data_IF_522603481672
#
_entry.id   IF_522603481672
#
_cell.length_a   1.000
_cell.length_b   1.000
_cell.length_c   1.000
_cell.angle_alpha   90.00
_cell.angle_beta   90.00
_cell.angle_gamma   90.00
#
_symmetry.space_group_name_H-M   'P 1'
#
loop_
_entity.id
_entity.type
_entity.pdbx_description
1 polymer ?
#
# COMPACT_ATOMS: atom_id res chain seq x y z
N UNK A 1 -0.65 -28.52 11.46
CA UNK A 1 -0.70 -27.23 12.10
C UNK A 1 0.75 -27.07 11.47
N UNK A 2 1.25 -26.55 10.14
CA UNK A 2 2.41 -25.76 9.58
C UNK A 2 2.18 -24.66 9.84
N UNK A 3 2.81 -23.79 11.03
CA UNK A 3 3.38 -22.64 10.83
C UNK A 3 4.41 -22.76 9.65
N UNK A 4 4.00 -22.25 8.56
CA UNK A 4 5.36 -22.18 7.85
C UNK A 4 5.12 -21.50 6.29
N UNK A 5 3.98 -20.31 6.38
CA UNK A 5 3.65 -18.85 5.54
C UNK A 5 5.17 -18.25 5.75
N UNK A 6 6.01 -18.66 5.11
CA UNK A 6 7.27 -18.17 4.62
C UNK A 6 6.88 -16.89 3.75
N UNK A 7 7.02 -15.24 4.32
CA UNK A 7 7.11 -14.54 3.83
C UNK A 7 8.18 -14.27 2.48
N UNK A 8 7.92 -13.98 1.39
CA UNK A 8 8.88 -13.58 0.17
C UNK A 8 9.85 -14.24 -0.36
N UNK A 9 10.32 -15.09 -1.45
CA UNK A 9 10.42 -14.01 -2.97
C UNK A 9 10.28 -14.72 -3.99
N UNK A 10 9.63 -13.57 -5.41
CA UNK A 10 9.89 -14.28 -6.52
C UNK A 10 8.64 -14.61 -7.22
N UNK A 11 7.23 -14.30 -6.96
CA UNK A 11 6.27 -14.78 -7.55
C UNK A 11 6.06 -14.20 -8.46
N UNK A 12 6.23 -14.86 -10.03
CA UNK A 12 6.11 -14.42 -11.08
C UNK A 12 4.40 -13.76 -11.10
N UNK A 13 4.20 -12.68 -12.06
CA UNK A 13 2.59 -12.79 -12.55
C UNK A 13 2.21 -13.59 -13.18
N UNK A 14 1.13 -13.94 -13.22
CA UNK A 14 0.15 -15.34 -13.73
C UNK A 14 0.45 -15.15 -15.60
N UNK A 15 0.70 -16.12 -16.33
CA UNK A 15 1.03 -16.15 -16.88
C UNK A 15 -0.39 -16.30 -17.87
N UNK A 16 -1.45 -16.55 -17.13
CA UNK A 16 -3.16 -16.51 -17.75
C UNK A 16 -3.42 -15.56 -17.03
N UNK A 17 -4.70 -15.41 -17.18
CA UNK A 17 -5.52 -13.94 -16.90
C UNK A 17 -5.87 -14.71 -15.53
N UNK A 18 -5.94 -13.88 -14.33
CA UNK A 18 -7.19 -14.19 -13.70
C UNK A 18 -8.09 -14.99 -13.70
N UNK A 19 -9.03 -16.08 -13.27
CA UNK A 19 -10.32 -16.29 -12.92
C UNK A 19 -11.34 -15.71 -12.12
N UNK A 20 -12.48 -15.73 -12.64
CA UNK A 20 -13.57 -14.77 -11.67
C UNK A 20 -13.45 -14.96 -9.76
N UNK A 21 -13.00 -16.35 -9.87
CA UNK A 21 -12.74 -16.25 -8.11
C UNK A 21 -11.56 -15.68 -7.63
N UNK A 22 -10.26 -15.49 -8.19
CA UNK A 22 -9.35 -14.98 -7.94
C UNK A 22 -9.67 -13.97 -7.70
N UNK A 23 -10.21 -12.84 -9.11
CA UNK A 23 -10.61 -11.38 -8.81
C UNK A 23 -11.61 -10.77 -7.94
N UNK A 24 -11.91 -11.99 -7.05
CA UNK A 24 -12.84 -11.42 -5.85
C UNK A 24 -12.16 -10.95 -4.33
N UNK A 25 -10.74 -11.63 -4.60
CA UNK A 25 -10.07 -11.43 -3.48
C UNK A 25 -8.71 -10.42 -4.07
N UNK A 26 -9.15 -9.37 -5.08
CA UNK A 26 -8.22 -8.29 -5.69
C UNK A 26 -8.48 -7.18 -4.49
N UNK A 27 -7.12 -7.29 -3.79
CA UNK A 27 -7.06 -5.81 -3.29
C UNK A 27 -7.13 -4.07 -3.54
N UNK A 28 -7.08 -3.73 -2.91
CA UNK A 28 -7.66 -2.04 -3.44
C UNK A 28 -5.98 -1.52 -3.40
N UNK A 29 -5.83 -0.76 -4.80
CA UNK A 29 -4.85 0.09 -4.91
C UNK A 29 -5.12 1.86 -4.44
N UNK A 30 -3.54 1.90 -4.18
CA UNK A 30 -4.04 3.55 -3.53
C UNK A 30 -3.16 4.33 -4.01
N UNK A 31 -2.74 3.81 -5.07
CA UNK A 31 -1.32 4.81 -5.57
C UNK A 31 -1.74 5.90 -6.12
N UNK A 32 -2.60 7.05 -6.03
CA UNK A 32 -3.22 7.95 -6.48
C UNK A 32 -3.46 9.23 -5.17
N UNK A 33 -3.65 8.29 -4.32
CA UNK A 33 -3.43 8.51 -2.70
C UNK A 33 -2.63 8.72 -2.13
N UNK A 34 -1.44 7.84 -2.18
CA UNK A 34 0.07 7.70 -2.15
C UNK A 34 0.92 8.53 -2.55
N UNK A 35 0.55 9.27 -4.24
CA UNK A 35 1.27 10.27 -4.88
C UNK A 35 0.81 11.83 -3.85
N UNK A 36 -0.09 11.62 -3.57
CA UNK A 36 -0.91 12.99 -2.60
C UNK A 36 -0.17 12.92 -1.47
N UNK A 37 -0.18 11.75 -0.72
CA UNK A 37 0.58 11.96 0.45
C UNK A 37 2.09 12.13 0.76
N UNK A 38 2.88 12.05 -0.44
CA UNK A 38 4.13 12.17 -1.11
C UNK A 38 4.35 13.84 -1.08
N UNK A 39 3.14 14.05 -1.78
CA UNK A 39 3.51 16.01 -1.73
C UNK A 39 2.68 16.38 -0.67
N UNK A 40 1.94 15.79 0.41
CA UNK A 40 1.98 16.51 1.77
C UNK A 40 3.14 16.18 3.10
N UNK A 41 3.47 14.91 2.81
CA UNK A 41 4.91 14.73 3.72
C UNK A 41 5.84 13.67 3.21
N UNK A 42 6.40 13.90 2.30
CA UNK A 42 7.65 12.93 1.70
C UNK A 42 7.80 11.87 2.18
N UNK A 43 8.46 11.82 3.72
CA UNK A 43 8.87 10.77 4.37
C UNK A 43 7.52 9.12 4.15
N UNK A 44 6.66 9.34 4.23
CA UNK A 44 5.68 8.76 4.72
C UNK A 44 5.02 8.12 3.30
N UNK A 45 4.34 9.48 2.00
CA UNK A 45 4.42 9.17 1.16
C UNK A 45 5.50 8.33 0.47
N UNK A 46 6.87 8.27 0.61
CA UNK A 46 7.49 7.28 -0.41
C UNK A 46 7.16 5.51 0.10
N UNK A 47 6.83 5.36 1.66
CA UNK A 47 6.50 4.40 2.18
C UNK A 47 4.99 3.80 1.80
N UNK A 48 4.08 5.11 0.98
CA UNK A 48 3.16 4.68 0.52
C UNK A 48 2.84 4.29 -0.60
N UNK A 49 3.78 4.68 -1.30
CA UNK A 49 3.82 4.49 -2.95
C UNK A 49 4.58 2.91 -3.03
N UNK A 50 5.45 2.58 -2.14
CA UNK A 50 6.08 1.65 -1.94
C UNK A 50 5.39 0.60 -2.18
N UNK A 51 4.29 0.57 -0.90
CA UNK A 51 3.64 -0.54 -0.99
C UNK A 51 2.47 -0.82 -1.61
N UNK A 52 1.87 0.19 -2.14
CA UNK A 52 0.91 0.89 -3.27
C UNK A 52 1.80 0.06 -4.56
N UNK A 53 3.05 -0.17 -4.80
CA UNK A 53 3.43 -0.67 -5.89
C UNK A 53 3.23 -2.32 -5.58
N UNK A 54 4.06 -2.44 -4.44
CA UNK A 54 3.82 -4.17 -3.64
C UNK A 54 2.54 -4.62 -3.67
N UNK A 55 1.03 -3.94 -3.78
CA UNK A 55 0.02 -4.54 -3.72
C UNK A 55 -0.36 -4.83 -5.11
N UNK A 56 -0.09 -3.99 -6.01
CA UNK A 56 -0.19 -4.31 -7.30
C UNK A 56 0.48 -5.78 -8.19
N UNK A 57 1.66 -5.81 -7.35
CA UNK A 57 2.47 -6.77 -7.88
C UNK A 57 2.16 -7.86 -7.08
N UNK A 58 1.48 -8.18 -5.62
CA UNK A 58 1.12 -9.10 -5.60
C UNK A 58 -0.83 -9.48 -6.08
N UNK A 59 -1.30 -8.62 -6.21
CA UNK A 59 -2.61 -8.41 -7.20
C UNK A 59 -2.65 -9.19 -8.28
N UNK A 60 -1.25 -9.01 -9.15
CA UNK A 60 -1.07 -10.47 -10.45
C UNK A 60 -0.51 -11.26 -10.39
N UNK A 61 -0.31 -11.62 -9.12
CA UNK A 61 0.44 -13.24 -8.64
C UNK A 61 -0.89 -14.16 -7.96
N UNK A 62 -1.98 -13.60 -8.02
CA UNK A 62 -3.61 -14.03 -7.32
C UNK A 62 -2.92 -14.16 -5.32
N UNK A 63 -1.92 -13.23 -4.93
CA UNK A 63 -1.23 -13.51 -3.45
C UNK A 63 -2.40 -12.63 -2.97
N UNK A 64 -3.38 -12.90 -2.72
CA UNK A 64 -4.35 -12.20 -1.96
C UNK A 64 -4.23 -11.41 -0.35
N UNK A 65 -3.34 -12.60 0.52
CA UNK A 65 -2.54 -12.10 2.03
C UNK A 65 -1.85 -10.93 1.65
N UNK A 66 -0.83 -11.30 0.76
CA UNK A 66 0.12 -10.14 0.72
C UNK A 66 -0.42 -8.80 0.26
N UNK A 67 -1.25 -8.88 -0.72
CA UNK A 67 -2.01 -8.01 -1.70
C UNK A 67 -2.62 -7.09 -0.85
N UNK A 68 -3.49 -7.60 0.52
CA UNK A 68 -4.17 -7.16 1.81
C UNK A 68 -3.14 -6.29 2.16
N UNK A 69 -2.20 -7.18 3.07
CA UNK A 69 -1.18 -6.66 4.18
C UNK A 69 -0.60 -5.16 3.10
N UNK A 70 -0.15 -5.66 2.18
CA UNK A 70 0.74 -3.91 1.71
C UNK A 70 -0.79 -2.99 1.42
N UNK A 71 -2.02 -3.16 1.06
CA UNK A 71 -3.05 -2.54 0.55
C UNK A 71 -3.34 -1.79 1.99
N UNK A 72 -3.66 -2.08 3.30
CA UNK A 72 -3.30 -1.91 4.88
C UNK A 72 -2.35 -0.98 4.69
N UNK A 73 -1.28 -1.52 4.74
CA UNK A 73 0.13 -0.65 4.99
C UNK A 73 0.03 0.75 4.10
N UNK A 74 0.03 0.72 3.08
CA UNK A 74 0.03 1.93 2.10
C UNK A 74 -1.46 3.20 2.60
N UNK A 75 -2.81 2.58 3.12
CA UNK A 75 -3.47 3.32 4.03
C UNK A 75 -2.97 3.80 4.86
N UNK A 76 -2.75 2.96 5.81
CA UNK A 76 -2.11 3.47 7.30
C UNK A 76 -0.91 4.98 6.82
N UNK A 77 0.06 4.46 6.06
CA UNK A 77 0.93 5.46 5.78
C UNK A 77 0.28 6.58 4.94
N UNK A 78 -0.68 6.37 4.36
CA UNK A 78 -1.18 7.62 3.79
C UNK A 78 -2.16 8.27 4.35
N UNK A 79 -2.44 7.91 5.82
CA UNK A 79 -2.84 8.61 6.85
C UNK A 79 -1.91 9.63 7.42
N UNK A 80 -0.64 8.59 7.89
CA UNK A 80 -0.02 9.19 8.74
C UNK A 80 0.17 10.31 7.92
N UNK A 81 0.53 10.19 6.49
CA UNK A 81 1.20 11.07 6.08
C UNK A 81 0.41 13.03 5.88
N UNK A 82 -0.84 12.42 5.65
CA UNK A 82 -1.88 13.62 5.95
C UNK A 82 -2.05 14.10 7.32
N UNK A 83 -2.24 13.48 7.99
CA UNK A 83 -1.90 13.87 9.83
C UNK A 83 -0.68 14.47 10.03
N UNK A 84 0.41 14.18 9.59
CA UNK A 84 1.89 15.17 9.96
C UNK A 84 1.40 16.38 8.95
N UNK A 85 0.94 16.52 7.76
CA UNK A 85 1.29 17.48 7.32
C UNK A 85 -0.21 18.39 7.77
N UNK A 86 -0.76 18.31 8.04
CA UNK A 86 -1.75 18.92 9.05
C UNK A 86 -1.04 19.58 10.46
N UNK A 87 -1.03 18.40 11.40
CA UNK A 87 0.09 18.86 12.39
C UNK A 87 1.18 20.17 12.12
N UNK A 88 1.98 20.25 11.25
CA UNK A 88 3.07 20.94 10.64
C UNK A 88 2.36 21.64 10.71
N UNK A 89 0.60 22.23 9.45
CA UNK A 89 -0.11 23.18 9.33
C UNK A 89 -0.02 23.80 10.94
N UNK A 90 -0.75 23.17 11.43
CA UNK A 90 -1.20 23.78 12.98
C UNK A 90 0.22 24.33 13.59
N UNK A 91 0.98 23.67 13.79
CA UNK A 91 2.20 24.33 14.69
C UNK A 91 2.83 25.67 13.86
N UNK A 92 3.06 25.50 12.19
CA UNK A 92 3.23 27.17 11.81
C UNK A 92 2.25 28.14 12.34
N UNK A 93 0.77 27.67 12.29
CA UNK A 93 -0.41 28.69 12.51
C UNK A 93 -0.01 29.41 13.78
N UNK A 94 0.24 28.30 14.77
CA UNK A 94 0.17 29.11 16.27
C UNK A 94 1.89 29.63 16.56
N UNK A 95 2.41 28.96 15.67
CA UNK A 95 3.84 29.67 16.31
C UNK A 95 4.65 30.54 15.48
N UNK A 96 3.80 30.77 14.13
CA UNK A 96 4.53 31.95 13.36
C UNK A 96 2.91 32.74 13.49
#
# INVERSE_FOLDING_TARGET
MDTGQQGAPGRKPLDRPQTPDELKFYARNYTLLAVLALILFLPFGLLALYFSHQTNEANKCSAWEDAYRNSSRTMWFNMLAILAFIGIIYVFALVL
#
